data_IF_158451824834
#
_entry.id   IF_158451824834
#
_cell.length_a   1.000
_cell.length_b   1.000
_cell.length_c   1.000
_cell.angle_alpha   90.00
_cell.angle_beta   90.00
_cell.angle_gamma   90.00
#
_symmetry.space_group_name_H-M   'P 1'
#
loop_
_entity.id
_entity.type
_entity.pdbx_description
1 polymer ?
#
# COMPACT_ATOMS: atom_id res chain seq x y z
N UNK A 1 12.49 -1.09 30.59
CA UNK A 1 13.65 -1.39 29.90
C UNK A 1 14.56 -0.51 29.30
N UNK A 2 13.96 1.25 29.35
CA UNK A 2 14.88 2.13 28.71
C UNK A 2 16.49 2.10 29.54
N UNK A 3 16.02 2.22 30.66
CA UNK A 3 16.99 2.11 31.59
C UNK A 3 18.75 0.99 31.44
N UNK A 4 18.28 -0.08 31.21
CA UNK A 4 18.64 -0.93 31.36
C UNK A 4 20.29 -0.92 29.90
N UNK A 5 19.35 -0.54 28.88
CA UNK A 5 20.30 -0.71 27.92
C UNK A 5 21.28 0.73 27.46
N UNK A 6 20.46 1.68 28.15
CA UNK A 6 21.69 3.07 28.39
C UNK A 6 22.72 2.57 29.28
N UNK A 7 22.65 2.23 30.30
CA UNK A 7 23.78 1.11 31.36
C UNK A 7 24.54 0.32 30.18
N UNK A 8 23.91 -0.80 29.46
CA UNK A 8 24.75 -1.68 28.57
C UNK A 8 26.21 -0.75 27.60
N UNK A 9 24.94 0.36 26.98
CA UNK A 9 26.04 1.25 26.21
C UNK A 9 26.95 2.37 26.96
N UNK A 10 26.75 2.53 28.27
CA UNK A 10 27.59 3.87 28.96
C UNK A 10 28.92 2.96 29.41
N UNK A 11 28.31 1.81 29.92
CA UNK A 11 29.57 0.36 30.41
C UNK A 11 30.42 0.12 29.24
N UNK A 12 29.82 0.21 27.68
CA UNK A 12 30.97 -0.03 26.72
C UNK A 12 31.96 1.39 25.96
N UNK A 13 31.37 2.16 26.81
CA UNK A 13 32.19 3.47 26.58
C UNK A 13 33.38 3.78 26.99
N UNK A 14 32.55 3.64 28.56
CA UNK A 14 34.14 3.42 29.96
C UNK A 14 34.57 2.32 29.51
N UNK A 15 34.31 0.76 29.34
CA UNK A 15 35.69 0.34 28.95
C UNK A 15 36.22 0.51 27.51
N UNK A 16 35.44 1.21 26.59
CA UNK A 16 36.34 1.86 25.45
C UNK A 16 37.67 2.90 26.08
N UNK A 17 37.12 4.07 26.63
CA UNK A 17 37.54 5.08 27.21
C UNK A 17 38.98 4.25 28.41
N UNK A 18 38.65 3.65 29.26
CA UNK A 18 39.77 2.79 30.16
C UNK A 18 40.64 2.17 28.85
N UNK A 19 40.86 1.58 27.90
CA UNK A 19 41.30 0.82 26.91
C UNK A 19 42.03 1.98 26.57
N UNK A 20 41.93 2.93 25.72
CA UNK A 20 42.54 4.32 24.97
C UNK A 20 43.72 4.93 25.96
N UNK A 21 43.00 5.20 27.37
CA UNK A 21 44.38 5.55 28.75
C UNK A 21 45.12 4.46 28.95
N UNK A 22 44.68 3.32 28.87
CA UNK A 22 45.68 2.52 29.52
C UNK A 22 46.96 2.31 28.72
N UNK A 23 46.11 2.68 27.34
CA UNK A 23 47.54 2.45 26.16
C UNK A 23 48.23 4.00 26.02
N UNK A 24 47.88 4.61 26.81
CA UNK A 24 48.46 6.23 26.87
C UNK A 24 49.33 6.29 28.14
N UNK A 25 49.04 5.58 29.14
CA UNK A 25 49.71 5.32 30.31
C UNK A 25 49.12 6.37 31.51
N UNK A 26 47.38 6.88 30.89
CA UNK A 26 46.87 7.62 31.84
C UNK A 26 45.98 7.41 32.87
N UNK A 27 45.91 8.06 34.17
CA UNK A 27 45.10 7.98 34.76
C UNK A 27 43.64 7.79 34.84
N UNK A 28 42.33 7.11 35.26
CA UNK A 28 41.34 7.48 35.22
C UNK A 28 40.73 8.15 35.79
N UNK A 29 40.19 8.68 35.98
CA UNK A 29 39.09 10.06 36.34
C UNK A 29 37.80 10.40 36.05
N UNK A 30 36.81 10.52 36.47
CA UNK A 30 35.13 11.02 36.34
C UNK A 30 35.20 12.34 35.46
N UNK A 31 35.99 13.35 35.42
CA UNK A 31 35.84 14.84 34.91
C UNK A 31 36.62 14.38 33.34
N UNK A 32 37.72 13.44 33.46
CA UNK A 32 38.10 13.59 32.07
C UNK A 32 37.28 12.51 31.18
N UNK A 33 36.31 11.40 31.49
CA UNK A 33 35.86 10.56 31.22
C UNK A 33 34.76 11.21 30.67
N UNK A 34 33.99 12.35 31.45
CA UNK A 34 32.85 13.14 30.75
C UNK A 34 33.03 13.82 29.53
N UNK A 35 34.58 14.72 30.30
CA UNK A 35 34.98 15.55 29.22
C UNK A 35 35.15 14.83 27.61
N UNK A 36 35.74 13.73 28.00
CA UNK A 36 35.51 12.63 26.65
C UNK A 36 34.42 12.05 25.70
N UNK A 37 33.53 11.81 26.48
CA UNK A 37 32.30 11.49 26.28
C UNK A 37 31.30 12.85 25.19
N UNK A 38 31.90 14.11 26.04
CA UNK A 38 31.07 15.05 25.09
C UNK A 38 31.44 15.77 24.14
N UNK A 39 33.02 16.00 24.19
CA UNK A 39 33.83 16.30 23.35
C UNK A 39 34.24 14.97 21.97
N UNK A 40 34.19 13.73 22.08
CA UNK A 40 34.38 12.93 21.01
C UNK A 40 33.46 11.75 20.94
N UNK A 41 33.09 11.12 22.26
CA UNK A 41 32.22 9.91 21.94
C UNK A 41 31.17 10.24 21.50
N UNK A 42 30.40 11.12 22.40
CA UNK A 42 28.47 11.05 21.74
C UNK A 42 28.56 11.52 20.39
N UNK A 43 29.81 12.78 19.68
CA UNK A 43 29.29 13.48 18.62
C UNK A 43 30.00 12.37 17.41
N UNK A 44 30.99 11.69 17.99
CA UNK A 44 31.18 9.88 16.81
C UNK A 44 30.46 8.98 16.85
N UNK A 45 29.27 9.10 18.07
CA UNK A 45 28.08 8.17 17.78
C UNK A 45 27.14 8.74 17.35
N UNK A 46 26.65 9.86 17.29
CA UNK A 46 25.73 10.41 16.24
C UNK A 46 25.73 10.81 14.74
N UNK A 47 27.29 10.86 14.78
CA UNK A 47 27.91 10.93 13.11
C UNK A 47 27.81 9.16 12.52
N UNK A 48 28.09 8.29 13.11
CA UNK A 48 28.09 7.55 12.82
C UNK A 48 26.40 6.53 12.98
N UNK A 49 25.60 7.12 13.97
CA UNK A 49 24.29 7.08 13.86
C UNK A 49 23.45 7.69 12.27
N UNK A 50 24.02 8.84 11.82
CA UNK A 50 23.62 8.96 10.62
C UNK A 50 24.11 8.58 9.46
N UNK A 51 24.92 7.61 9.56
CA UNK A 51 25.27 6.70 8.71
C UNK A 51 24.43 5.65 8.43
N UNK A 52 24.48 5.14 9.75
CA UNK A 52 23.58 3.58 9.69
C UNK A 52 22.31 4.03 9.51
N UNK A 53 21.91 5.33 9.48
CA UNK A 53 20.67 5.51 9.22
C UNK A 53 20.29 5.50 7.55
N UNK A 54 21.28 6.25 7.01
CA UNK A 54 21.94 6.69 5.98
C UNK A 54 21.96 5.00 4.87
N UNK A 55 22.28 4.14 5.47
CA UNK A 55 22.61 2.76 5.32
C UNK A 55 21.46 1.88 5.23
N UNK A 56 20.59 1.73 6.05
CA UNK A 56 19.43 1.36 6.56
C UNK A 56 18.65 2.23 5.91
N UNK A 57 18.15 3.02 5.18
CA UNK A 57 17.38 4.05 4.34
C UNK A 57 17.86 3.04 2.90
N UNK A 58 19.10 3.16 2.37
CA UNK A 58 19.54 3.21 1.52
C UNK A 58 19.33 1.64 0.69
N UNK A 59 19.50 0.64 2.34
CA UNK A 59 19.34 -0.72 2.11
C UNK A 59 17.63 -1.21 2.03
N UNK A 60 16.95 -0.15 2.45
CA UNK A 60 15.11 -0.29 2.17
C UNK A 60 15.47 0.51 1.10
N UNK A 61 15.84 1.25 0.28
CA UNK A 61 15.46 1.36 -0.91
C UNK A 61 16.45 0.77 -1.97
N UNK A 62 17.12 0.21 -1.91
CA UNK A 62 17.61 -1.05 -2.48
C UNK A 62 16.83 -2.33 -2.83
N UNK A 63 16.46 -2.74 -1.15
CA UNK A 63 15.42 -3.66 -0.86
C UNK A 63 14.20 -3.36 -2.13
N UNK A 64 13.48 -2.24 -1.94
CA UNK A 64 12.35 -1.58 -2.91
C UNK A 64 12.49 -1.67 -4.22
N UNK A 65 13.79 -1.58 -4.34
CA UNK A 65 14.31 -1.51 -5.91
C UNK A 65 13.96 -3.24 -6.20
N UNK A 66 14.58 -4.21 -5.36
CA UNK A 66 14.76 -5.61 -5.78
C UNK A 66 13.44 -6.38 -5.75
N UNK A 67 12.75 -5.61 -4.73
CA UNK A 67 11.08 -6.21 -4.93
C UNK A 67 10.51 -5.44 -6.10
N UNK A 68 10.94 -4.30 -6.49
CA UNK A 68 10.11 -3.46 -7.57
C UNK A 68 10.55 -4.54 -9.18
N UNK A 69 12.01 -4.99 -8.98
CA UNK A 69 12.42 -6.48 -9.77
C UNK A 69 11.64 -7.85 -10.17
N UNK A 70 11.38 -8.00 -8.37
CA UNK A 70 11.10 -9.34 -8.02
C UNK A 70 9.91 -9.11 -9.06
N UNK A 71 8.75 -8.21 -8.72
CA UNK A 71 7.43 -8.29 -8.99
C UNK A 71 7.27 -7.65 -10.60
N UNK A 72 8.11 -7.02 -10.89
CA UNK A 72 8.25 -6.59 -12.75
C UNK A 72 8.48 -8.41 -12.94
N UNK A 73 9.31 -8.56 -12.55
CA UNK A 73 9.86 -10.72 -13.00
C UNK A 73 8.91 -11.42 -12.55
N UNK A 74 7.72 -11.36 -11.16
CA UNK A 74 6.52 -12.29 -11.30
C UNK A 74 5.66 -11.59 -12.73
N UNK A 75 5.37 -10.20 -12.44
CA UNK A 75 4.28 -9.93 -13.33
C UNK A 75 5.12 -10.08 -15.21
N UNK A 76 5.98 -10.08 -15.49
CA UNK A 76 6.73 -11.03 -16.88
C UNK A 76 6.07 -12.63 -16.35
N UNK A 77 6.70 -13.61 -15.73
CA UNK A 77 6.37 -14.40 -15.17
C UNK A 77 4.87 -15.11 -15.33
N UNK A 78 4.14 -13.87 -14.76
CA UNK A 78 2.43 -13.94 -14.85
C UNK A 78 2.39 -13.85 -16.03
N UNK A 79 2.87 -13.05 -17.28
CA UNK A 79 2.38 -12.87 -18.48
C UNK A 79 2.82 -13.74 -19.86
N UNK A 80 4.05 -14.49 -19.55
CA UNK A 80 4.81 -15.53 -19.70
C UNK A 80 4.01 -16.98 -19.49
N UNK A 81 3.25 -16.95 -18.33
CA UNK A 81 2.33 -18.15 -17.86
C UNK A 81 0.99 -18.09 -18.69
N UNK A 82 0.49 -16.30 -18.57
CA UNK A 82 -0.47 -15.84 -19.12
C UNK A 82 -0.26 -15.81 -20.57
N UNK A 83 0.28 -16.74 -20.97
CA UNK A 83 -0.25 -17.13 -22.61
C UNK A 83 -1.21 -17.39 -23.04
N UNK A 84 -2.11 -16.57 -22.88
CA UNK A 84 -3.59 -16.99 -23.64
C UNK A 84 -4.44 -17.92 -22.90
N UNK A 85 -4.17 -17.49 -21.14
CA UNK A 85 -5.20 -18.44 -20.56
C UNK A 85 -6.56 -18.10 -20.31
N UNK A 86 -7.46 -18.81 -20.13
CA UNK A 86 -9.18 -18.24 -19.73
C UNK A 86 -9.54 -17.23 -18.80
N UNK A 87 -8.20 -17.12 -18.07
CA UNK A 87 -8.38 -16.11 -16.69
C UNK A 87 -8.30 -14.31 -16.89
N UNK A 88 -8.05 -14.30 -17.89
CA UNK A 88 -7.54 -12.71 -18.03
C UNK A 88 -9.24 -11.68 -18.94
N UNK A 89 -9.96 -13.08 -19.90
CA UNK A 89 -10.92 -12.30 -20.62
C UNK A 89 -12.41 -12.69 -19.03
N UNK A 90 -13.05 -11.34 -19.17
CA UNK A 90 -14.35 -11.89 -18.20
C UNK A 90 -15.31 -11.97 -19.04
N UNK A 91 -16.11 -13.02 -18.95
CA UNK A 91 -17.13 -13.12 -19.53
C UNK A 91 -18.53 -12.56 -18.92
N UNK A 92 -19.12 -12.55 -19.91
CA UNK A 92 -20.96 -11.28 -19.47
C UNK A 92 -21.07 -11.37 -18.59
N UNK A 93 -21.22 -12.99 -17.83
CA UNK A 93 -21.53 -13.14 -16.33
C UNK A 93 -21.06 -12.17 -15.49
N UNK A 94 -19.58 -12.09 -15.69
CA UNK A 94 -18.15 -12.03 -14.54
C UNK A 94 -18.67 -10.22 -14.57
N UNK A 95 -18.62 -9.36 -16.06
CA UNK A 95 -18.85 -8.18 -16.46
C UNK A 95 -20.17 -7.97 -15.77
N UNK A 96 -20.96 -8.33 -15.48
CA UNK A 96 -22.71 -8.31 -15.08
C UNK A 96 -22.05 -8.04 -13.29
N UNK A 97 -21.70 -9.16 -13.00
CA UNK A 97 -21.31 -8.76 -11.26
C UNK A 97 -20.76 -7.30 -10.70
N UNK A 98 -19.21 -7.21 -11.64
CA UNK A 98 -18.43 -5.97 -11.64
C UNK A 98 -18.99 -5.11 -11.88
N UNK A 99 -20.08 -5.07 -12.89
CA UNK A 99 -21.06 -3.61 -13.16
C UNK A 99 -21.63 -3.00 -12.33
N UNK A 100 -22.32 -4.33 -11.93
CA UNK A 100 -22.96 -4.02 -9.91
C UNK A 100 -22.68 -3.60 -9.22
N UNK A 101 -21.26 -4.12 -8.74
CA UNK A 101 -20.22 -3.89 -7.71
C UNK A 101 -19.86 -2.59 -7.91
N UNK A 102 -19.19 -1.92 -9.61
CA UNK A 102 -19.40 -0.71 -10.08
C UNK A 102 -20.59 0.59 -9.43
N UNK A 103 -21.45 -0.16 -9.57
CA UNK A 103 -22.85 1.00 -9.95
C UNK A 103 -23.10 1.12 -8.38
N UNK A 104 -22.64 0.44 -7.57
CA UNK A 104 -23.38 0.73 -5.69
C UNK A 104 -21.97 1.43 -5.38
N UNK A 105 -20.99 1.49 -5.69
CA UNK A 105 -19.29 1.63 -5.34
C UNK A 105 -19.40 3.10 -5.65
N UNK A 106 -19.98 3.26 -7.35
CA UNK A 106 -20.14 4.79 -7.90
C UNK A 106 -20.84 6.06 -6.93
N UNK A 107 -21.76 5.32 -6.43
CA UNK A 107 -22.67 6.39 -5.35
C UNK A 107 -22.79 6.15 -3.95
N UNK A 108 -22.06 5.35 -3.47
CA UNK A 108 -20.96 4.67 -2.04
C UNK A 108 -20.40 5.91 -1.54
N UNK A 109 -21.29 6.65 -0.16
CA UNK A 109 -20.54 7.51 0.74
C UNK A 109 -19.28 6.97 1.70
N UNK A 110 -19.40 5.64 1.56
CA UNK A 110 -19.01 4.84 2.72
C UNK A 110 -17.80 4.08 1.99
N UNK A 111 -16.49 3.84 2.74
CA UNK A 111 -15.49 2.55 1.95
C UNK A 111 -16.38 1.21 1.75
N UNK A 112 -17.33 0.77 2.90
CA UNK A 112 -18.07 -0.34 2.22
C UNK A 112 -18.97 -0.02 1.40
N UNK A 113 -18.52 -1.05 0.31
CA UNK A 113 -19.72 -1.24 -1.29
C UNK A 113 -20.62 -1.87 -0.36
N UNK A 114 -21.84 -1.78 -0.56
CA UNK A 114 -22.90 -3.28 -0.32
C UNK A 114 -22.46 -4.06 -1.58
N UNK A 115 -23.36 -5.05 -0.57
CA UNK A 115 -22.92 -7.06 -1.36
C UNK A 115 -23.48 -6.38 -2.27
N UNK A 116 -23.35 -7.34 -3.82
CA UNK A 116 -24.16 -7.71 -4.76
C UNK A 116 -25.04 -9.06 -4.34
N UNK A 117 -26.01 -8.38 -4.39
CA UNK A 117 -27.39 -9.36 -4.26
C UNK A 117 -27.40 -10.55 -5.64
N UNK A 118 -27.01 -11.71 -5.26
CA UNK A 118 -26.68 -12.29 -6.62
C UNK A 118 -28.07 -12.98 -7.04
N UNK A 119 -29.10 -13.05 -6.08
CA UNK A 119 -30.24 -13.57 -6.20
C UNK A 119 -31.44 -12.56 -7.05
N UNK A 120 -31.56 -11.50 -6.12
CA UNK A 120 -32.19 -9.85 -6.56
C UNK A 120 -31.50 -9.91 -7.98
N UNK A 121 -30.21 -10.02 -8.50
CA UNK A 121 -29.36 -10.00 -9.56
C UNK A 121 -29.94 -10.76 -10.71
N UNK A 122 -29.97 -11.85 -10.69
CA UNK A 122 -30.86 -13.15 -11.25
C UNK A 122 -32.24 -12.95 -11.79
N UNK A 123 -32.69 -12.16 -11.18
CA UNK A 123 -34.32 -11.52 -11.19
C UNK A 123 -34.27 -10.92 -12.16
N UNK A 124 -33.96 -9.89 -11.71
CA UNK A 124 -33.39 -8.43 -12.69
C UNK A 124 -33.14 -8.93 -13.86
N UNK A 125 -31.94 -9.90 -13.96
CA UNK A 125 -31.47 -9.96 -15.16
C UNK A 125 -32.01 -10.60 -16.42
N UNK A 126 -33.08 -11.70 -15.79
CA UNK A 126 -33.57 -12.85 -16.14
C UNK A 126 -32.56 -14.01 -16.23
N UNK A 127 -31.54 -14.37 -15.63
CA UNK A 127 -30.48 -15.42 -15.60
C UNK A 127 -30.38 -16.00 -14.52
N UNK A 128 -29.94 -17.35 -14.82
CA UNK A 128 -30.28 -18.52 -14.08
C UNK A 128 -29.18 -18.36 -12.77
N UNK A 129 -29.74 -18.09 -11.60
CA UNK A 129 -28.20 -17.61 -10.56
C UNK A 129 -27.50 -18.92 -10.02
N UNK A 130 -27.63 -20.20 -10.65
CA UNK A 130 -26.23 -20.97 -10.55
C UNK A 130 -25.30 -20.83 -11.77
N UNK A 131 -25.68 -19.97 -12.82
CA UNK A 131 -24.87 -19.28 -13.70
C UNK A 131 -23.88 -18.41 -12.88
N UNK A 132 -24.53 -17.03 -12.36
CA UNK A 132 -24.17 -16.01 -11.28
C UNK A 132 -23.37 -16.38 -10.47
N UNK A 133 -23.67 -17.54 -9.22
CA UNK A 133 -22.96 -18.52 -8.29
C UNK A 133 -21.43 -18.69 -9.09
N UNK A 134 -21.71 -19.32 -10.32
CA UNK A 134 -20.40 -20.24 -11.03
C UNK A 134 -19.51 -18.82 -11.30
N UNK A 135 -19.70 -17.39 -11.84
CA UNK A 135 -19.24 -16.79 -12.12
C UNK A 135 -18.84 -16.00 -10.98
N UNK A 136 -19.90 -15.71 -9.54
CA UNK A 136 -18.54 -15.34 -8.30
C UNK A 136 -18.00 -16.02 -7.83
N UNK A 137 -18.17 -17.01 -7.90
CA UNK A 137 -17.22 -18.32 -7.28
C UNK A 137 -15.97 -18.09 -8.33
N UNK A 138 -15.56 -17.90 -9.57
CA UNK A 138 -14.77 -17.60 -10.46
C UNK A 138 -14.11 -16.50 -10.01
N UNK A 139 -14.82 -14.97 -10.18
CA UNK A 139 -14.39 -13.95 -9.42
C UNK A 139 -13.90 -13.82 -8.02
N UNK A 140 -14.14 -14.39 -7.31
CA UNK A 140 -13.36 -15.21 -5.86
C UNK A 140 -12.15 -15.85 -6.16
N UNK A 141 -12.06 -16.55 -6.69
CA UNK A 141 -10.83 -17.64 -7.03
C UNK A 141 -10.03 -16.10 -7.80
N UNK A 142 -9.92 -15.53 -8.53
CA UNK A 142 -9.69 -14.46 -8.95
C UNK A 142 -8.89 -13.27 -7.79
N UNK A 143 -9.59 -13.31 -6.96
CA UNK A 143 -9.20 -12.31 -5.22
C UNK A 143 -9.62 -10.92 -5.83
N UNK A 144 -10.75 -10.87 -6.85
CA UNK A 144 -11.85 -9.78 -7.14
C UNK A 144 -12.78 -9.65 -5.86
N UNK A 145 -13.03 -10.61 -5.24
CA UNK A 145 -13.97 -10.25 -4.29
C UNK A 145 -13.97 -11.72 -3.36
N UNK A 146 -15.54 -11.23 -2.28
CA UNK A 146 -15.88 -12.85 -1.53
C UNK A 146 -17.04 -13.19 -1.89
N UNK A 147 -17.48 -14.75 -2.88
CA UNK A 147 -18.67 -15.10 -2.88
C UNK A 147 -19.01 -15.67 -1.40
N UNK A 148 -20.23 -15.48 -0.95
CA UNK A 148 -20.94 -15.38 0.00
C UNK A 148 -22.19 -16.63 -0.51
N UNK A 149 -22.17 -17.90 -0.34
CA UNK A 149 -23.46 -18.28 -0.43
C UNK A 149 -23.80 -19.26 1.26
N UNK A 150 -24.58 -18.59 1.76
CA UNK A 150 -25.51 -19.36 3.22
C UNK A 150 -26.43 -19.52 2.36
N UNK A 151 -27.38 -20.23 3.52
CA UNK A 151 -29.16 -20.99 3.03
C UNK A 151 -29.76 -19.63 2.81
N UNK A 152 -29.61 -18.21 3.40
CA UNK A 152 -30.22 -16.79 3.54
C UNK A 152 -29.19 -16.20 3.25
N UNK A 153 -28.09 -15.86 2.33
CA UNK A 153 -27.90 -15.17 1.56
C UNK A 153 -26.39 -15.37 0.78
N UNK A 154 -27.03 -14.92 -0.63
CA UNK A 154 -26.15 -15.05 -1.68
C UNK A 154 -26.00 -13.79 -2.60
N UNK A 155 -24.71 -13.62 -2.17
CA UNK A 155 -23.70 -12.37 -2.42
C UNK A 155 -22.49 -12.32 -2.77
N UNK A 156 -22.00 -11.55 -3.70
CA UNK A 156 -20.92 -11.04 -3.69
C UNK A 156 -19.77 -9.80 -3.25
N UNK A 157 -19.22 -9.99 -2.54
CA UNK A 157 -18.33 -8.73 -1.59
C UNK A 157 -17.35 -8.11 -2.45
N UNK A 158 -17.31 -7.24 -3.46
CA UNK A 158 -16.31 -6.59 -4.26
C UNK A 158 -14.79 -6.37 -3.37
N UNK A 159 -13.86 -6.83 -3.82
CA UNK A 159 -12.22 -6.34 -2.93
C UNK A 159 -12.18 -5.26 -3.06
N UNK A 160 -10.98 -4.54 -2.89
CA UNK A 160 -10.42 -3.10 -3.64
C UNK A 160 -9.71 -3.07 -5.16
N UNK A 161 -9.08 -4.63 -4.75
CA UNK A 161 -8.68 -5.18 -6.59
C UNK A 161 -10.07 -5.09 -7.30
N UNK A 162 -10.78 -6.27 -6.96
CA UNK A 162 -12.26 -6.02 -7.97
C UNK A 162 -12.68 -4.79 -8.08
N UNK A 163 -12.83 -3.71 -7.55
CA UNK A 163 -13.35 -2.73 -7.73
C UNK A 163 -12.72 -1.77 -8.53
N UNK A 164 -11.44 -1.31 -8.90
CA UNK A 164 -10.49 -1.13 -9.53
C UNK A 164 -10.50 -1.82 -10.78
N UNK A 165 -10.61 -3.30 -11.03
CA UNK A 165 -10.63 -4.10 -12.08
C UNK A 165 -12.22 -3.76 -13.12
N UNK A 166 -13.49 -3.33 -11.83
CA UNK A 166 -14.85 -2.58 -12.58
C UNK A 166 -14.47 -1.29 -13.07
N UNK A 167 -13.67 -0.14 -12.35
CA UNK A 167 -13.48 0.95 -12.57
C UNK A 167 -12.67 0.83 -14.33
N UNK A 168 -11.57 0.33 -14.08
CA UNK A 168 -10.52 0.26 -15.57
C UNK A 168 -11.29 -0.53 -16.42
N UNK A 169 -12.72 -1.34 -16.24
CA UNK A 169 -13.62 -1.88 -17.58
C UNK A 169 -14.80 -1.12 -17.81
N UNK A 170 -15.73 0.01 -17.39
CA UNK A 170 -16.55 0.41 -17.40
C UNK A 170 -16.21 1.88 -16.91
N UNK A 171 -15.19 2.79 -16.75
CA UNK A 171 -15.01 4.04 -16.71
C UNK A 171 -13.31 4.10 -16.25
N UNK A 172 -12.78 3.87 -17.39
CA UNK A 172 -11.29 3.91 -17.51
C UNK A 172 -10.52 5.45 -17.53
N UNK A 173 -11.63 5.96 -18.29
CA UNK A 173 -11.05 7.55 -18.71
C UNK A 173 -11.58 8.26 -16.84
N UNK A 174 -12.48 8.26 -16.51
CA UNK A 174 -12.59 8.64 -15.18
C UNK A 174 -11.39 7.93 -13.81
N UNK A 175 -11.25 6.49 -13.96
CA UNK A 175 -10.33 6.46 -13.55
C UNK A 175 -8.87 6.87 -13.35
N UNK A 176 -8.45 7.48 -14.68
CA UNK A 176 -7.30 7.50 -15.07
C UNK A 176 -7.36 9.43 -14.33
N UNK A 177 -8.29 10.15 -14.36
CA UNK A 177 -8.48 11.00 -14.31
C UNK A 177 -8.40 11.04 -12.68
N UNK A 178 -8.93 9.83 -12.36
CA UNK A 178 -8.64 10.36 -10.70
C UNK A 178 -7.59 9.69 -10.31
N UNK A 179 -6.58 8.98 -10.51
CA UNK A 179 -5.03 8.70 -10.45
C UNK A 179 -4.39 9.85 -10.20
N UNK A 180 -4.91 11.26 -11.62
CA UNK A 180 -4.12 12.23 -11.44
C UNK A 180 -4.24 13.09 -10.70
N UNK A 181 -5.39 13.35 -10.40
CA UNK A 181 -6.00 14.29 -9.02
C UNK A 181 -5.30 13.94 -7.72
N UNK A 182 -5.35 12.56 -7.74
CA UNK A 182 -4.99 12.11 -6.63
C UNK A 182 -3.63 12.23 -6.51
N UNK A 183 -2.66 11.81 -7.40
CA UNK A 183 -1.26 12.27 -7.55
C UNK A 183 -0.66 13.18 -7.02
N UNK A 184 -1.72 14.47 -7.31
CA UNK A 184 -1.35 15.88 -7.05
C UNK A 184 -1.79 16.47 -5.53
N UNK A 185 -2.90 15.76 -4.95
CA UNK A 185 -3.14 15.74 -3.72
C UNK A 185 -2.49 14.48 -2.30
N UNK A 186 -1.38 13.70 -2.77
CA UNK A 186 -0.56 12.88 -2.13
C UNK A 186 0.33 14.08 -1.25
N UNK A 187 -0.31 13.46 -0.18
CA UNK A 187 0.49 14.13 1.23
C UNK A 187 2.35 14.07 1.18
N UNK A 188 3.03 15.05 1.05
CA UNK A 188 4.87 15.60 0.99
C UNK A 188 4.67 15.09 2.16
N UNK A 189 6.30 14.25 2.50
CA UNK A 189 6.68 13.99 3.95
C UNK A 189 7.02 15.09 4.15
N UNK A 190 6.85 15.43 5.78
CA UNK A 190 6.29 14.46 6.41
C UNK A 190 4.77 14.13 7.01
N UNK A 191 4.09 15.24 5.90
CA UNK A 191 2.50 15.27 6.16
C UNK A 191 1.77 13.71 5.99
N UNK A 192 0.33 13.07 6.33
CA UNK A 192 -0.33 12.54 6.72
C UNK A 192 -1.52 12.95 5.60
N UNK A 193 -2.51 12.18 5.20
CA UNK A 193 -3.60 12.56 4.83
C UNK A 193 -4.83 11.36 5.08
N UNK A 194 -6.11 11.49 5.46
CA UNK A 194 -7.37 10.36 5.67
C UNK A 194 -7.67 10.08 4.00
N UNK A 195 -7.95 9.04 4.33
CA UNK A 195 -9.19 8.32 2.83
C UNK A 195 -10.07 9.36 2.54
N UNK A 196 -10.66 9.45 3.73
CA UNK A 196 -12.12 10.54 3.02
C UNK A 196 -11.51 12.27 2.71
N UNK A 197 -10.49 12.69 2.99
CA UNK A 197 -10.20 13.95 3.02
C UNK A 197 -9.64 13.43 1.57
N UNK A 198 -8.87 12.77 1.28
CA UNK A 198 -8.22 13.08 -0.22
C UNK A 198 -9.41 12.77 -1.08
N UNK A 199 -10.37 11.99 -1.00
CA UNK A 199 -11.71 11.43 -1.80
C UNK A 199 -12.22 12.73 -2.24
N UNK A 200 -12.88 13.64 -1.18
CA UNK A 200 -13.04 14.66 -1.12
C UNK A 200 -12.57 15.82 -2.08
N UNK A 201 -11.18 16.00 -2.03
CA UNK A 201 -10.53 16.72 -2.53
C UNK A 201 -10.30 16.46 -3.91
N UNK A 202 -10.24 15.19 -4.47
CA UNK A 202 -10.33 14.93 -5.52
C UNK A 202 -11.69 14.59 -6.56
N UNK A 203 -12.45 14.92 -5.59
CA UNK A 203 -13.80 14.31 -6.21
C UNK A 203 -14.29 12.78 -6.28
N UNK A 204 -13.74 12.03 -5.81
CA UNK A 204 -13.35 10.70 -5.98
C UNK A 204 -14.76 9.97 -4.81
N UNK A 205 -15.33 8.57 -5.26
CA UNK A 205 -15.59 8.03 -4.14
C UNK A 205 -14.71 7.29 -3.68
N UNK A 206 -15.21 7.53 -2.07
CA UNK A 206 -13.69 6.68 -1.29
C UNK A 206 -13.57 5.59 -1.23
N UNK A 207 -14.34 4.42 -1.98
CA UNK A 207 -13.83 2.92 -2.32
C UNK A 207 -13.28 3.29 -3.55
N UNK A 208 -12.88 3.77 -4.18
CA UNK A 208 -12.28 4.07 -5.38
C UNK A 208 -10.64 4.11 -5.05
N UNK A 209 -10.77 5.55 -3.91
CA UNK A 209 -9.16 5.91 -3.34
C UNK A 209 -9.04 4.74 -2.65
N UNK A 210 -9.58 4.29 -1.57
CA UNK A 210 -9.49 2.95 -1.01
C UNK A 210 -8.61 2.06 -1.76
N UNK A 211 -9.16 1.68 -2.49
CA UNK A 211 -8.92 0.75 -3.87
C UNK A 211 -7.38 1.16 -4.28
N UNK A 212 -6.99 2.18 -4.92
CA UNK A 212 -5.79 2.63 -5.20
C UNK A 212 -5.07 2.95 -4.08
N UNK A 213 -4.86 3.26 -3.26
CA UNK A 213 -4.23 3.34 -1.84
C UNK A 213 -3.60 1.90 -1.34
N UNK A 214 -4.92 0.94 -1.34
CA UNK A 214 -4.47 -0.54 -1.45
C UNK A 214 -3.52 -0.83 -2.43
N UNK A 215 -3.60 -0.92 -3.88
CA UNK A 215 -2.83 -1.54 -5.12
C UNK A 215 -1.18 -0.64 -4.57
N UNK A 216 -1.70 0.77 -4.48
CA UNK A 216 0.25 1.45 -4.76
C UNK A 216 0.62 0.75 -3.52
N UNK A 217 -0.16 0.44 -1.97
CA UNK A 217 0.53 -0.53 -0.67
C UNK A 217 0.73 -1.60 -1.47
N UNK A 218 0.57 -2.23 -1.96
CA UNK A 218 0.81 -3.83 -1.92
C UNK A 218 1.87 -3.89 -2.99
N UNK A 219 2.04 -2.75 -3.90
CA UNK A 219 3.16 -2.62 -4.31
C UNK A 219 4.42 -2.18 -3.96
N UNK A 220 4.08 -1.95 -2.78
CA UNK A 220 5.37 -1.14 -1.39
C UNK A 220 5.48 0.54 -2.01
N UNK A 221 4.68 1.10 -2.91
CA UNK A 221 4.76 2.54 -3.23
C UNK A 221 4.23 3.37 -1.88
N UNK A 222 3.88 3.39 -1.07
CA UNK A 222 3.43 4.31 -0.34
C UNK A 222 3.25 3.23 1.32
N UNK A 223 2.85 3.69 2.17
CA UNK A 223 3.04 3.32 3.69
C UNK A 223 1.35 3.63 3.80
N UNK A 224 0.20 2.75 3.74
CA UNK A 224 -1.03 3.09 4.43
C UNK A 224 -1.41 2.12 5.53
N UNK A 225 -1.70 2.59 6.65
CA UNK A 225 -2.38 1.79 7.93
C UNK A 225 -3.82 1.82 7.52
N UNK A 226 -4.37 0.97 8.06
CA UNK A 226 -6.09 0.33 7.79
C UNK A 226 -6.19 0.85 8.91
N UNK A 227 -7.43 1.56 9.70
CA UNK A 227 -8.07 1.40 10.98
C UNK A 227 -9.29 0.15 10.93
N UNK A 228 -9.76 -0.66 11.62
CA UNK A 228 -10.47 -1.33 11.14
C UNK A 228 -12.40 -0.38 11.98
N UNK A 229 -12.78 -0.70 10.87
CA UNK A 229 -14.59 0.03 11.15
C UNK A 229 -14.41 1.04 9.84
N UNK A 230 -15.18 2.12 10.18
CA UNK A 230 -15.30 3.44 8.87
C UNK A 230 -14.74 3.90 9.89
N UNK A 231 -13.48 4.27 10.27
CA UNK A 231 -12.29 4.93 10.53
C UNK A 231 -11.21 4.93 8.93
N UNK A 232 -11.06 6.12 8.51
CA UNK A 232 -10.91 6.55 7.12
C UNK A 232 -9.53 6.11 7.68
N UNK A 233 -8.46 5.63 6.77
CA UNK A 233 -7.05 4.69 7.06
C UNK A 233 -6.48 6.06 6.54
N UNK A 234 -4.88 5.89 7.16
CA UNK A 234 -4.14 7.26 7.21
C UNK A 234 -3.16 6.68 6.70
N UNK A 235 -2.80 7.71 5.04
CA UNK A 235 -1.50 7.89 4.41
C UNK A 235 -0.25 8.18 4.72
N UNK A 236 0.72 7.49 4.66
CA UNK A 236 2.22 8.43 4.95
C UNK A 236 3.43 7.70 3.98
N UNK A 237 4.08 8.50 4.19
CA UNK A 237 5.62 7.40 3.64
C UNK A 237 5.32 7.16 1.87
N UNK A 238 4.64 8.15 1.30
CA UNK A 238 4.52 8.22 -0.09
C UNK A 238 5.89 8.18 -1.18
N UNK A 239 6.17 7.09 -1.64
CA UNK A 239 7.77 7.19 -2.21
C UNK A 239 7.77 8.34 -3.86
N UNK A 240 9.20 8.22 -4.52
CA UNK A 240 9.22 8.81 -5.38
C UNK A 240 8.99 7.93 -6.74
N UNK A 241 8.71 6.62 -6.59
CA UNK A 241 8.38 5.67 -7.64
C UNK A 241 7.34 6.11 -7.91
N UNK A 242 6.24 6.28 -6.76
CA UNK A 242 4.76 6.11 -7.02
C UNK A 242 4.46 7.86 -8.16
N UNK A 243 5.26 8.46 -7.19
CA UNK A 243 5.22 10.23 -8.23
C UNK A 243 5.47 10.35 -9.66
N UNK A 244 6.62 9.07 -10.11
CA UNK A 244 6.98 9.12 -11.41
C UNK A 244 6.07 7.99 -12.40
N UNK A 245 5.55 7.13 -11.62
CA UNK A 245 4.46 5.98 -12.37
C UNK A 245 3.59 7.18 -12.84
N UNK A 246 2.41 7.87 -11.78
CA UNK A 246 1.98 8.02 -12.09
C UNK A 246 1.64 9.87 -12.72
N UNK A 247 3.10 9.79 -13.36
CA UNK A 247 3.26 11.32 -13.95
C UNK A 247 3.60 10.52 -15.51
N UNK A 248 4.14 9.49 -15.64
CA UNK A 248 3.95 8.98 -17.60
C UNK A 248 2.62 8.13 -17.59
N UNK A 249 1.81 7.94 -16.52
CA UNK A 249 0.18 7.53 -17.09
C UNK A 249 -0.29 8.57 -17.73
N UNK A 250 0.06 9.76 -17.30
CA UNK A 250 -0.92 11.44 -17.75
C UNK A 250 -0.20 11.60 -18.61
N UNK A 251 0.89 10.64 -19.69
CA UNK A 251 1.48 11.25 -20.63
C UNK A 251 1.04 10.57 -21.65
N UNK A 252 0.65 8.97 -21.33
CA UNK A 252 0.19 8.33 -22.13
C UNK A 252 -0.90 8.92 -22.91
N UNK A 253 -2.23 8.88 -21.89
CA UNK A 253 -3.17 10.01 -22.10
C UNK A 253 -3.43 11.15 -22.93
N UNK A 254 -2.45 11.91 -22.85
CA UNK A 254 -2.47 13.12 -24.11
C UNK A 254 -1.91 12.74 -25.42
N UNK A 255 -1.48 11.48 -25.48
CA UNK A 255 -1.02 11.32 -27.46
C UNK A 255 -1.89 10.13 -27.68
N UNK A 256 -3.54 9.57 -27.07
CA UNK A 256 -4.63 9.62 -27.80
C UNK A 256 -5.81 10.35 -28.27
#
# INVERSE_FOLDING_TARGET
MATLDLLGTVMALAAQFMIEREKRGEAVNEQDFRAWLQGSAIPTILDQSGEIFRTVVSAKAQSHEQFARIDGKLEEIRALVAGSGPYTKLVDLDRLILRRAFELARDATSLSVDDVDLATMASERRVDLSELRRSASFLSEGGFGTHRDYRSVQSFVVSPKGLLRAWNEFDPVGLTSYKAKLRDELPKSPSTARVAELAARVGAPKSLVHGLLCDWRERGLLSYKEYDGDQDGLLFGVSEGLVRELASDVIALVRE
#
